data_IF_027927739539
#
_entry.id   IF_027927739539
#
_cell.length_a   1.000
_cell.length_b   1.000
_cell.length_c   1.000
_cell.angle_alpha   90.00
_cell.angle_beta   90.00
_cell.angle_gamma   90.00
#
_symmetry.space_group_name_H-M   'P 1'
#
loop_
_entity.id
_entity.type
_entity.pdbx_description
1 polymer ?
#
# COMPACT_ATOMS: atom_id res chain seq x y z
N UNK A 1 -27.94 1.06 -12.61
CA UNK A 1 -28.61 0.32 -11.47
C UNK A 1 -27.42 -0.38 -10.31
N UNK A 2 -27.76 0.78 -9.65
CA UNK A 2 -26.46 0.66 -8.89
C UNK A 2 -27.10 -1.06 -7.52
N UNK A 3 -26.78 -1.51 -7.69
CA UNK A 3 -26.65 -3.06 -6.52
C UNK A 3 -26.06 -2.85 -5.03
N UNK A 4 -27.48 -2.72 -4.80
CA UNK A 4 -27.32 -2.67 -3.09
C UNK A 4 -26.32 -2.72 -2.26
N UNK A 5 -26.01 -1.38 -1.50
CA UNK A 5 -25.19 -1.75 -0.64
C UNK A 5 -25.23 -3.15 -0.11
N UNK A 6 -23.77 -3.55 0.05
CA UNK A 6 -23.02 -4.81 0.74
C UNK A 6 -23.19 -4.44 2.32
N UNK A 7 -24.31 -5.70 2.98
CA UNK A 7 -24.66 -5.90 4.19
C UNK A 7 -23.62 -5.53 4.82
N UNK A 8 -23.49 -4.58 5.43
CA UNK A 8 -22.43 -4.28 5.96
C UNK A 8 -21.63 -5.18 7.28
N UNK A 9 -20.21 -5.56 7.63
CA UNK A 9 -20.65 -6.22 8.21
C UNK A 9 -20.35 -5.82 9.83
N UNK A 10 -21.09 -6.64 11.00
CA UNK A 10 -21.19 -5.79 12.48
C UNK A 10 -20.06 -5.98 13.02
N UNK A 11 -19.52 -4.53 13.19
CA UNK A 11 -18.67 -4.40 13.76
C UNK A 11 -18.71 -4.69 15.63
N UNK A 12 -17.91 -5.74 15.99
CA UNK A 12 -17.98 -5.95 17.28
C UNK A 12 -16.72 -5.52 18.47
N UNK A 13 -15.36 -5.37 17.75
CA UNK A 13 -14.37 -4.47 18.19
C UNK A 13 -13.70 -3.86 17.63
N UNK A 14 -12.82 -2.69 17.39
CA UNK A 14 -12.14 -2.36 16.18
C UNK A 14 -11.03 -1.52 17.32
N UNK A 15 -9.55 -2.10 16.93
CA UNK A 15 -8.16 -1.43 17.56
C UNK A 15 -8.30 -1.73 19.02
N UNK A 16 -8.58 -2.73 19.22
CA UNK A 16 -8.33 -3.29 20.85
C UNK A 16 -7.11 -3.80 20.87
N UNK A 17 -6.37 -3.19 22.12
CA UNK A 17 -5.20 -3.63 22.60
C UNK A 17 -5.59 -4.61 23.66
N UNK A 18 -4.33 -5.52 23.23
CA UNK A 18 -4.42 -7.21 24.18
C UNK A 18 -3.12 -6.85 25.44
N UNK A 19 -3.29 -6.78 26.72
CA UNK A 19 -2.49 -6.71 27.06
C UNK A 19 -2.23 -7.96 28.48
N UNK A 20 -1.40 -7.87 29.09
CA UNK A 20 -0.93 -8.83 30.86
C UNK A 20 0.06 -8.16 30.97
N UNK A 21 0.08 -8.34 32.45
CA UNK A 21 0.81 -7.61 33.10
C UNK A 21 1.39 -6.12 33.25
N UNK A 22 0.27 -5.30 32.69
CA UNK A 22 0.73 -3.87 31.71
C UNK A 22 1.74 -3.88 30.66
N UNK A 23 1.49 -5.15 29.83
CA UNK A 23 2.68 -5.34 28.77
C UNK A 23 1.66 -5.51 27.32
N UNK A 24 1.93 -4.64 26.66
CA UNK A 24 0.70 -4.34 25.82
C UNK A 24 0.94 -5.86 24.12
N UNK A 25 0.77 -6.91 24.34
CA UNK A 25 0.97 -8.07 23.51
C UNK A 25 0.80 -8.24 22.20
N UNK A 26 -0.11 -6.90 21.73
CA UNK A 26 -0.69 -6.90 20.36
C UNK A 26 -1.70 -6.27 20.54
N UNK A 27 -2.27 -6.03 19.35
CA UNK A 27 -3.99 -5.13 18.86
C UNK A 27 -4.58 -6.42 17.98
N UNK A 28 -6.28 -6.43 18.57
CA UNK A 28 -7.03 -6.63 17.12
C UNK A 28 -7.64 -5.56 16.55
N UNK A 29 -7.34 -5.41 15.57
CA UNK A 29 -7.71 -4.59 14.55
C UNK A 29 -8.92 -4.26 14.12
N UNK A 30 -9.60 -5.47 13.54
CA UNK A 30 -11.17 -5.46 13.70
C UNK A 30 -11.49 -7.25 14.32
N UNK A 31 -13.03 -7.16 15.44
CA UNK A 31 -13.63 -8.16 15.44
C UNK A 31 -15.14 -7.96 14.85
N UNK A 32 -15.40 -8.55 13.80
CA UNK A 32 -16.95 -8.65 13.11
C UNK A 32 -17.31 -9.67 12.97
N UNK A 33 -18.78 -9.95 12.81
CA UNK A 33 -19.78 -10.81 12.37
C UNK A 33 -20.09 -10.76 10.81
N UNK A 34 -19.91 -11.76 10.51
CA UNK A 34 -20.02 -11.67 8.80
C UNK A 34 -21.91 -11.83 8.75
N UNK A 35 -22.70 -10.92 7.97
CA UNK A 35 -23.54 -11.05 7.87
C UNK A 35 -24.22 -12.40 6.85
N UNK A 36 -23.27 -13.16 6.47
CA UNK A 36 -24.12 -14.19 5.45
C UNK A 36 -24.17 -15.39 6.10
N UNK A 37 -23.30 -15.78 7.64
CA UNK A 37 -22.92 -16.81 8.30
C UNK A 37 -23.19 -16.90 9.56
N UNK A 38 -22.89 -15.65 10.33
CA UNK A 38 -23.04 -15.01 11.50
C UNK A 38 -21.82 -15.11 12.07
N UNK A 39 -21.05 -15.75 11.36
CA UNK A 39 -19.61 -16.48 12.04
C UNK A 39 -18.67 -15.09 12.67
N UNK A 40 -18.25 -15.48 13.84
CA UNK A 40 -17.63 -14.12 13.80
C UNK A 40 -15.93 -14.08 13.65
N UNK A 41 -15.31 -13.01 13.02
CA UNK A 41 -13.90 -13.38 12.07
C UNK A 41 -13.35 -12.41 12.67
N UNK A 42 -11.88 -12.65 12.78
CA UNK A 42 -10.86 -11.68 13.09
C UNK A 42 -10.60 -11.06 11.95
N UNK A 43 -10.38 -9.74 11.65
CA UNK A 43 -9.90 -8.85 10.40
C UNK A 43 -8.48 -8.23 10.74
N UNK A 44 -7.41 -8.43 10.30
CA UNK A 44 -6.20 -7.75 10.40
C UNK A 44 -5.83 -6.87 8.95
N UNK A 45 -5.92 -6.11 8.85
CA UNK A 45 -5.66 -4.66 8.02
C UNK A 45 -4.30 -4.23 8.09
N UNK A 46 -3.56 -4.23 7.19
CA UNK A 46 -2.37 -3.38 6.98
C UNK A 46 -2.23 -2.97 5.22
N UNK A 47 -2.14 -1.86 5.32
CA UNK A 47 -1.98 -0.61 3.87
C UNK A 47 -0.62 -0.73 4.27
N UNK A 48 -0.10 -1.25 2.80
CA UNK A 48 0.98 -0.68 2.71
C UNK A 48 1.59 -0.73 1.07
N UNK A 49 2.53 -0.30 1.13
CA UNK A 49 3.24 -0.02 -0.56
C UNK A 49 4.62 -0.56 -0.61
N UNK A 50 4.97 -1.45 -1.58
CA UNK A 50 6.24 -2.05 -1.57
C UNK A 50 6.89 -1.48 -2.73
N UNK A 51 8.00 -1.77 -2.74
CA UNK A 51 9.15 -1.47 -4.10
C UNK A 51 9.67 -2.55 -4.53
N UNK A 52 9.57 -3.65 -5.45
CA UNK A 52 10.21 -4.71 -6.18
C UNK A 52 11.78 -4.03 -6.43
N UNK A 53 12.81 -4.91 -5.54
CA UNK A 53 14.58 -4.05 -6.09
C UNK A 53 14.84 -5.49 -6.77
N UNK A 54 15.11 -5.95 -8.08
CA UNK A 54 16.01 -6.91 -8.49
C UNK A 54 16.93 -7.28 -8.04
N UNK A 55 17.98 -6.21 -7.16
CA UNK A 55 19.10 -7.41 -6.62
C UNK A 55 20.20 -7.07 -7.67
N UNK A 56 21.29 -7.44 -7.13
CA UNK A 56 22.75 -7.45 -7.99
C UNK A 56 23.02 -8.61 -8.21
N UNK A 57 21.89 -9.59 -8.47
CA UNK A 57 22.52 -11.11 -8.76
C UNK A 57 20.65 -12.16 -9.68
N UNK A 58 21.00 -13.70 -9.36
CA UNK A 58 19.83 -14.03 -9.61
C UNK A 58 18.90 -14.98 -8.90
N UNK A 59 19.26 -13.64 -7.71
CA UNK A 59 18.67 -14.06 -6.24
C UNK A 59 16.92 -13.54 -6.89
N UNK A 60 15.94 -14.44 -5.74
CA UNK A 60 14.66 -13.60 -6.13
C UNK A 60 14.48 -11.94 -5.63
N UNK A 61 13.98 -11.72 -6.74
CA UNK A 61 13.54 -9.81 -5.85
C UNK A 61 13.07 -9.48 -4.80
N UNK A 62 13.70 -8.97 -4.29
CA UNK A 62 13.13 -8.06 -2.61
C UNK A 62 11.89 -7.26 -3.10
N UNK A 63 11.23 -7.17 -1.76
CA UNK A 63 9.93 -6.01 -1.90
C UNK A 63 9.92 -5.27 -1.12
N UNK A 64 10.77 -4.13 -0.83
CA UNK A 64 11.52 -2.96 0.35
C UNK A 64 10.02 -1.87 0.32
N UNK A 65 9.45 -1.83 1.56
CA UNK A 65 8.72 -0.54 1.75
C UNK A 65 9.87 1.00 1.64
N UNK A 66 8.84 2.02 1.00
CA UNK A 66 9.59 3.36 0.58
C UNK A 66 10.79 3.96 1.33
N UNK A 67 10.74 3.72 2.39
CA UNK A 67 11.65 3.95 3.76
C UNK A 67 13.11 2.81 3.69
N UNK A 68 12.72 1.47 2.94
CA UNK A 68 14.17 0.52 2.92
C UNK A 68 13.73 -0.36 4.48
N UNK A 69 12.81 -0.10 5.68
CA UNK A 69 12.89 -0.78 6.92
C UNK A 69 11.81 -1.87 7.21
N UNK A 70 10.80 -1.66 6.50
CA UNK A 70 9.75 -3.02 6.15
C UNK A 70 10.05 -3.50 4.76
N UNK A 71 10.02 -5.03 4.84
CA UNK A 71 9.87 -6.47 3.64
C UNK A 71 8.83 -7.01 3.42
N UNK A 72 8.31 -7.14 2.33
CA UNK A 72 7.25 -7.26 2.25
C UNK A 72 6.91 -9.37 2.89
N UNK A 73 7.91 -9.56 2.56
CA UNK A 73 8.17 -11.22 2.84
C UNK A 73 8.21 -11.49 4.84
N UNK A 74 8.92 -10.23 4.99
CA UNK A 74 9.35 -10.45 6.76
C UNK A 74 7.63 -10.08 6.87
N UNK A 75 6.65 -9.04 6.75
CA UNK A 75 5.55 -8.65 7.24
C UNK A 75 4.55 -9.65 6.68
N UNK A 76 4.48 -10.42 5.53
CA UNK A 76 3.43 -11.38 5.51
C UNK A 76 3.44 -12.64 5.87
N UNK A 77 4.84 -12.61 6.49
CA UNK A 77 5.16 -14.17 7.76
C UNK A 77 4.45 -13.33 9.05
N UNK A 78 4.72 -12.24 9.28
CA UNK A 78 4.37 -12.09 10.82
C UNK A 78 3.15 -11.73 10.95
N UNK A 79 2.27 -11.54 9.57
CA UNK A 79 0.41 -11.25 9.54
C UNK A 79 0.21 -12.74 9.70
N UNK A 80 0.69 -13.72 8.98
CA UNK A 80 0.29 -14.98 8.76
C UNK A 80 0.64 -15.80 10.08
N UNK A 81 1.59 -15.83 11.06
CA UNK A 81 2.62 -16.24 12.08
C UNK A 81 2.13 -15.83 13.41
N UNK A 82 1.94 -14.68 13.22
CA UNK A 82 1.60 -13.73 14.54
C UNK A 82 0.42 -13.19 15.29
N UNK A 83 0.20 -12.50 13.85
CA UNK A 83 -0.97 -11.18 14.12
C UNK A 83 -2.36 -12.00 13.95
N UNK A 84 -2.67 -13.34 13.21
CA UNK A 84 -3.86 -13.39 12.78
C UNK A 84 -4.17 -14.24 13.60
N UNK A 85 -3.17 -15.00 14.81
CA UNK A 85 -3.29 -15.94 15.86
C UNK A 85 -3.62 -15.24 17.43
N UNK A 86 -3.10 -13.78 17.10
CA UNK A 86 -3.64 -12.61 18.57
C UNK A 86 -4.67 -13.56 18.92
N UNK A 87 -6.02 -13.95 18.45
CA UNK A 87 -7.53 -14.86 19.29
C UNK A 87 -7.32 -15.56 19.48
N UNK A 88 -5.94 -16.66 19.97
CA UNK A 88 -5.73 -17.64 20.19
C UNK A 88 -5.08 -17.74 21.45
N UNK A 89 -4.61 -16.47 22.21
CA UNK A 89 -4.35 -16.03 23.44
C UNK A 89 -5.00 -15.92 24.80
N UNK A 90 -4.87 -16.90 25.59
CA UNK A 90 -5.43 -17.11 26.85
C UNK A 90 -6.24 -15.15 27.32
N UNK A 91 -5.40 -14.19 27.09
CA UNK A 91 -5.62 -12.71 27.42
C UNK A 91 -6.91 -12.31 26.18
N UNK A 92 -7.00 -12.61 25.40
CA UNK A 92 -7.37 -12.16 24.42
C UNK A 92 -9.34 -12.53 24.34
N UNK A 93 -8.74 -14.48 25.01
CA UNK A 93 -10.16 -15.16 24.74
C UNK A 93 -11.20 -14.68 25.96
N UNK A 94 -9.55 -14.17 27.30
CA UNK A 94 -10.77 -13.52 28.40
C UNK A 94 -11.61 -12.23 28.47
N UNK A 95 -10.82 -12.04 27.52
CA UNK A 95 -11.25 -10.51 27.01
C UNK A 95 -12.87 -10.38 26.38
N UNK A 96 -12.70 -10.96 25.35
CA UNK A 96 -14.21 -11.77 24.15
C UNK A 96 -14.66 -12.12 25.08
N UNK A 97 -14.65 -13.28 26.06
CA UNK A 97 -15.30 -13.80 27.29
C UNK A 97 -16.17 -12.56 27.79
N UNK A 98 -15.17 -11.39 28.29
CA UNK A 98 -16.08 -10.62 29.45
C UNK A 98 -16.85 -9.85 28.20
N UNK A 99 -16.91 -9.64 26.78
CA UNK A 99 -17.47 -8.76 26.52
C UNK A 99 -18.63 -9.45 25.54
N UNK A 100 -19.14 -10.85 25.85
CA UNK A 100 -20.08 -11.66 25.51
C UNK A 100 -19.76 -11.79 23.66
N UNK A 101 -18.53 -11.63 23.47
CA UNK A 101 -18.38 -12.01 22.31
C UNK A 101 -17.98 -13.40 21.63
N UNK A 102 -18.26 -14.27 20.94
CA UNK A 102 -17.81 -15.52 20.48
C UNK A 102 -16.69 -15.81 19.98
N UNK A 103 -15.50 -16.73 20.45
CA UNK A 103 -14.39 -16.57 19.65
C UNK A 103 -14.18 -16.24 18.16
N UNK A 104 -13.30 -16.09 17.34
CA UNK A 104 -13.49 -15.87 16.19
C UNK A 104 -13.18 -17.16 15.29
N UNK A 105 -14.09 -17.58 14.77
CA UNK A 105 -13.62 -18.82 13.86
C UNK A 105 -12.66 -19.05 13.15
N UNK A 106 -12.95 -17.48 12.75
CA UNK A 106 -11.66 -17.53 11.14
C UNK A 106 -10.87 -16.11 11.23
N UNK A 107 -9.70 -16.09 10.61
CA UNK A 107 -8.53 -15.11 10.28
C UNK A 107 -8.94 -14.91 9.28
N UNK A 108 -8.75 -13.36 8.93
CA UNK A 108 -8.34 -12.49 7.79
C UNK A 108 -7.33 -12.27 7.67
N UNK A 109 -6.60 -11.79 6.80
CA UNK A 109 -5.72 -10.83 6.22
C UNK A 109 -6.19 -9.90 5.05
N UNK A 110 -6.39 -8.40 5.59
CA UNK A 110 -6.06 -7.44 4.45
C UNK A 110 -5.15 -6.41 4.38
N UNK A 111 -4.72 -7.28 3.12
CA UNK A 111 -2.98 -6.07 2.70
C UNK A 111 -3.00 -5.45 1.60
N UNK A 112 -4.47 -4.04 1.69
CA UNK A 112 -4.34 -3.37 0.53
C UNK A 112 -3.18 -2.35 0.59
N UNK A 113 -2.98 -2.02 -1.03
CA UNK A 113 -1.60 -1.20 -1.50
C UNK A 113 -1.60 -1.65 -2.71
N UNK A 114 0.02 -1.09 -3.08
CA UNK A 114 0.36 -1.11 -4.31
C UNK A 114 1.77 -1.56 -4.22
N UNK A 115 2.24 -2.28 -5.12
CA UNK A 115 3.56 -3.22 -5.61
C UNK A 115 3.61 -1.77 -6.83
N UNK A 116 5.28 -1.82 -6.84
CA UNK A 116 5.69 -0.69 -7.44
C UNK A 116 6.80 -1.42 -8.03
N UNK A 117 6.54 -1.63 -9.29
CA UNK A 117 8.05 -1.94 -9.92
C UNK A 117 8.81 -1.40 -10.87
N UNK A 118 10.27 -1.75 -10.84
CA UNK A 118 11.02 -0.58 -11.39
C UNK A 118 11.03 -0.54 -12.98
N UNK A 119 10.95 1.01 -13.47
CA UNK A 119 10.44 1.88 -14.73
C UNK A 119 11.16 1.05 -15.72
N UNK A 120 10.46 0.55 -16.79
CA UNK A 120 11.48 -0.12 -17.91
C UNK A 120 11.54 -1.66 -17.98
N UNK A 121 12.22 -2.15 -16.52
CA UNK A 121 12.46 -3.02 -16.44
C UNK A 121 11.53 -4.45 -15.87
N UNK A 122 11.78 -5.28 -16.62
CA UNK A 122 10.75 -6.89 -16.36
C UNK A 122 10.90 -6.86 -15.17
N UNK A 123 9.99 -7.25 -14.12
CA UNK A 123 10.14 -8.44 -12.63
C UNK A 123 8.99 -8.97 -12.84
N UNK A 124 9.67 -10.22 -11.83
CA UNK A 124 8.16 -11.12 -11.59
C UNK A 124 7.43 -10.51 -10.24
N UNK A 125 6.14 -10.90 -10.44
CA UNK A 125 5.43 -10.48 -9.04
C UNK A 125 5.89 -11.85 -8.01
N UNK A 126 5.79 -11.17 -6.70
CA UNK A 126 5.78 -12.02 -5.37
C UNK A 126 5.05 -13.27 -5.79
N UNK A 127 5.30 -14.53 -5.38
CA UNK A 127 4.46 -15.60 -5.39
C UNK A 127 2.93 -16.18 -4.67
N UNK A 128 3.06 -15.18 -3.34
CA UNK A 128 1.89 -14.89 -2.78
C UNK A 128 1.30 -14.33 -2.79
N UNK A 129 1.08 -13.32 -3.99
CA UNK A 129 -0.09 -11.89 -4.35
C UNK A 129 -0.49 -12.00 -5.20
N UNK A 130 -1.68 -12.05 -5.10
CA UNK A 130 -2.60 -11.65 -6.43
C UNK A 130 -2.62 -11.37 -7.24
N UNK A 131 -2.18 -11.97 -9.11
CA UNK A 131 -2.16 -11.96 -10.32
C UNK A 131 -2.78 -9.99 -10.60
N UNK A 132 -3.81 -9.44 -9.97
CA UNK A 132 -4.61 -8.68 -10.00
C UNK A 132 -4.53 -7.34 -9.29
N UNK A 133 -3.45 -7.39 -8.70
CA UNK A 133 -2.99 -6.74 -7.47
C UNK A 133 -2.65 -5.04 -8.23
N UNK A 134 -3.04 -3.84 -7.33
CA UNK A 134 -2.48 -2.85 -8.37
C UNK A 134 -0.94 -2.49 -8.36
N UNK A 135 -0.68 -1.67 -9.23
CA UNK A 135 0.68 -1.35 -9.81
C UNK A 135 0.78 -0.26 -10.00
N UNK A 136 1.91 -0.14 -9.55
CA UNK A 136 3.08 1.29 -10.60
C UNK A 136 4.45 0.93 -10.37
N UNK A 137 4.73 2.21 -10.49
CA UNK A 137 6.52 1.91 -11.41
C UNK A 137 7.44 2.58 -10.04
N UNK A 138 8.69 2.55 -9.97
CA UNK A 138 9.32 3.12 -9.07
C UNK A 138 10.76 3.85 -10.45
N UNK A 139 11.38 4.91 -10.02
CA UNK A 139 12.57 4.91 -10.69
C UNK A 139 13.87 5.93 -9.38
N UNK A 140 14.87 5.69 -9.77
CA UNK A 140 15.40 6.97 -9.38
C UNK A 140 15.38 8.73 -9.33
N UNK A 141 15.55 9.49 -8.44
CA UNK A 141 15.28 10.88 -8.65
C UNK A 141 16.51 11.20 -9.68
N UNK A 142 17.53 10.73 -10.21
CA UNK A 142 18.63 10.88 -11.23
C UNK A 142 17.94 10.09 -13.02
N UNK A 143 17.12 9.58 -12.52
CA UNK A 143 16.55 8.94 -13.89
C UNK A 143 15.43 9.73 -14.30
N UNK A 144 14.73 10.71 -13.81
CA UNK A 144 13.83 11.46 -14.13
C UNK A 144 13.74 11.93 -15.00
N UNK A 145 14.32 12.74 -15.49
CA UNK A 145 14.58 13.64 -17.09
C UNK A 145 14.55 12.81 -17.89
N UNK A 146 15.45 11.63 -18.31
CA UNK A 146 15.31 10.53 -19.11
C UNK A 146 14.19 10.09 -19.23
N UNK A 147 13.30 9.98 -17.93
CA UNK A 147 12.29 9.35 -17.96
C UNK A 147 11.11 9.58 -18.66
N UNK A 148 11.26 11.01 -18.16
CA UNK A 148 10.11 12.60 -18.92
C UNK A 148 10.17 12.93 -20.12
N UNK A 149 11.44 12.81 -20.99
CA UNK A 149 11.99 12.95 -22.25
C UNK A 149 10.79 12.30 -23.24
N UNK A 150 10.09 12.79 -23.74
CA UNK A 150 8.97 12.91 -24.87
C UNK A 150 9.89 12.27 -26.25
N UNK A 151 11.46 12.58 -26.25
CA UNK A 151 11.90 11.81 -27.29
C UNK A 151 12.24 10.65 -27.46
N UNK A 152 12.21 9.91 -26.21
CA UNK A 152 12.49 8.59 -25.90
C UNK A 152 10.94 7.79 -25.29
N UNK A 153 10.07 8.88 -24.88
CA UNK A 153 9.40 8.11 -24.32
C UNK A 153 7.76 9.30 -24.65
N UNK A 154 7.24 9.21 -26.04
CA UNK A 154 6.24 10.11 -26.47
C UNK A 154 4.87 10.60 -25.60
N UNK A 155 4.52 9.31 -24.89
CA UNK A 155 3.40 9.64 -24.00
C UNK A 155 4.06 11.00 -22.92
N UNK A 156 4.72 10.74 -22.27
CA UNK A 156 5.27 12.17 -21.31
C UNK A 156 4.70 13.25 -21.38
N UNK A 157 4.87 13.64 -22.96
CA UNK A 157 4.61 15.15 -23.38
C UNK A 157 2.97 15.36 -22.91
N UNK A 158 2.11 14.41 -22.41
CA UNK A 158 0.82 14.19 -22.71
C UNK A 158 0.53 14.16 -21.10
N UNK A 159 1.52 13.74 -20.12
CA UNK A 159 1.57 13.54 -18.55
C UNK A 159 1.51 14.78 -17.52
N UNK A 160 1.29 15.04 -16.62
CA UNK A 160 1.61 15.91 -15.53
C UNK A 160 1.46 15.49 -14.12
N UNK A 161 2.72 15.57 -13.25
CA UNK A 161 2.52 14.51 -11.88
C UNK A 161 2.50 15.53 -10.95
N UNK A 162 1.72 14.73 -10.42
CA UNK A 162 1.30 15.71 -8.55
C UNK A 162 1.37 14.70 -7.60
N UNK A 163 2.58 15.37 -6.49
CA UNK A 163 3.06 14.97 -5.00
C UNK A 163 1.92 14.51 -4.61
N UNK A 164 1.64 12.93 -4.22
CA UNK A 164 0.86 12.59 -3.57
C UNK A 164 1.40 12.48 -1.65
N UNK A 165 0.32 12.96 -1.04
CA UNK A 165 0.72 13.10 0.70
C UNK A 165 -0.32 12.44 1.16
N UNK A 166 0.07 11.73 2.37
CA UNK A 166 -0.84 10.94 3.23
C UNK A 166 -2.20 11.50 3.24
N UNK A 167 -3.77 11.51 3.49
CA UNK A 167 -4.16 10.12 3.39
C UNK A 167 -4.60 9.84 1.82
N UNK A 168 -4.12 10.70 1.03
CA UNK A 168 -4.57 10.41 -0.38
C UNK A 168 -3.68 9.43 -1.52
N UNK A 169 -3.09 8.12 -0.84
CA UNK A 169 -1.83 7.26 -1.50
C UNK A 169 -2.96 5.77 -2.00
N UNK A 170 -4.66 6.05 -1.53
CA UNK A 170 -5.09 4.77 -1.36
C UNK A 170 -6.00 4.40 -2.78
N UNK A 171 -6.60 6.08 -2.37
CA UNK A 171 -7.74 6.52 -4.09
C UNK A 171 -6.65 6.92 -5.17
N UNK A 172 -7.34 7.01 -6.20
CA UNK A 172 -6.76 7.84 -7.66
C UNK A 172 -7.27 9.09 -7.46
N UNK A 173 -6.19 9.99 -7.73
CA UNK A 173 -5.93 11.12 -7.72
C UNK A 173 -6.89 12.01 -9.18
N UNK A 174 -7.94 12.85 -8.76
CA UNK A 174 -8.20 13.68 -10.06
C UNK A 174 -8.53 14.88 -9.53
N UNK A 175 -8.37 15.87 -10.61
CA UNK A 175 -8.39 17.50 -10.75
C UNK A 175 -8.99 18.11 -12.04
N UNK A 176 -9.56 19.11 -11.55
CA UNK A 176 -10.08 20.01 -13.01
C UNK A 176 -8.95 20.87 -13.66
N UNK A 177 -8.08 21.16 -13.04
CA UNK A 177 -7.22 21.83 -13.69
C UNK A 177 -5.62 21.12 -13.68
N UNK A 178 -4.99 21.85 -14.95
CA UNK A 178 -3.53 20.61 -15.08
C UNK A 178 -3.02 20.96 -13.82
N UNK A 179 -2.14 20.08 -13.17
CA UNK A 179 -0.90 20.33 -12.57
C UNK A 179 -0.20 21.41 -12.35
N UNK A 180 0.26 22.40 -11.49
CA UNK A 180 1.48 23.28 -12.23
C UNK A 180 2.53 22.13 -11.67
N UNK A 181 3.74 22.27 -12.54
CA UNK A 181 5.00 21.65 -12.12
C UNK A 181 6.25 22.39 -11.18
N UNK A 182 5.44 23.25 -10.62
CA UNK A 182 6.64 24.01 -9.46
C UNK A 182 6.50 23.67 -8.40
N UNK A 183 5.05 22.63 -7.92
CA UNK A 183 5.20 21.62 -7.17
C UNK A 183 5.90 20.32 -6.74
N UNK A 184 6.10 19.82 -7.90
CA UNK A 184 6.55 18.47 -8.52
C UNK A 184 8.12 18.72 -8.92
N UNK A 185 8.68 19.62 -8.97
CA UNK A 185 10.16 20.35 -8.72
C UNK A 185 10.74 20.30 -7.43
N UNK A 186 10.17 21.06 -7.09
CA UNK A 186 10.52 21.53 -5.15
C UNK A 186 10.70 19.40 -4.40
N UNK A 187 9.05 19.38 -4.79
CA UNK A 187 9.41 17.61 -4.65
C UNK A 187 10.31 16.88 -5.31
N UNK A 188 10.53 16.68 -6.13
CA UNK A 188 11.80 16.02 -6.80
C UNK A 188 13.16 16.23 -6.29
N UNK A 189 13.55 17.72 -6.28
CA UNK A 189 14.64 18.13 -5.50
C UNK A 189 14.82 18.06 -3.96
N UNK A 190 13.37 17.70 -3.59
CA UNK A 190 13.85 17.21 -1.68
C UNK A 190 13.95 15.91 -1.91
N UNK A 191 13.89 15.05 -3.08
CA UNK A 191 13.91 13.86 -2.70
C UNK A 191 15.61 13.44 -3.19
N UNK A 192 16.62 14.32 -4.45
CA UNK A 192 17.82 13.97 -4.44
C UNK A 192 18.49 14.68 -3.18
N UNK A 193 17.89 15.83 -2.33
CA UNK A 193 18.70 16.36 -1.42
C UNK A 193 18.54 15.73 0.11
N UNK A 194 17.18 15.57 0.33
CA UNK A 194 16.41 14.84 1.62
C UNK A 194 16.81 13.66 1.69
N UNK A 195 17.04 13.07 0.34
CA UNK A 195 17.06 11.02 0.68
C UNK A 195 15.54 10.86 1.03
N UNK A 196 14.22 11.41 0.85
CA UNK A 196 13.23 11.10 1.16
C UNK A 196 12.21 10.29 -0.21
N UNK A 197 12.10 9.10 -0.35
CA UNK A 197 11.15 8.51 -1.48
C UNK A 197 9.77 9.15 -1.52
N UNK A 198 9.33 9.73 -2.38
CA UNK A 198 8.11 10.45 -2.97
C UNK A 198 7.13 9.60 -3.62
N UNK A 199 6.21 9.62 -3.19
CA UNK A 199 5.34 9.20 -4.40
C UNK A 199 4.24 10.24 -5.32
N UNK A 200 4.09 10.13 -6.55
CA UNK A 200 3.47 10.77 -7.30
C UNK A 200 2.19 10.17 -8.20
N UNK A 201 1.31 10.80 -8.43
CA UNK A 201 0.52 10.78 -9.50
C UNK A 201 0.66 11.00 -10.78
N UNK A 202 0.96 10.31 -12.42
CA UNK A 202 0.70 10.50 -13.30
C UNK A 202 -0.68 11.44 -13.79
N UNK A 203 -1.08 11.78 -14.48
CA UNK A 203 -2.35 12.28 -14.72
C UNK A 203 -1.88 12.26 -16.14
N UNK A 204 -3.20 12.53 -17.14
CA UNK A 204 -3.42 12.70 -18.79
C UNK A 204 -4.96 13.29 -18.29
N UNK A 205 -4.91 14.48 -19.42
CA UNK A 205 -6.19 14.62 -19.46
C UNK A 205 -7.17 13.92 -19.98
N UNK A 206 -8.46 13.86 -19.57
CA UNK A 206 -9.28 13.21 -20.26
C UNK A 206 -10.34 13.51 -21.38
N UNK A 207 -10.29 13.10 -22.68
CA UNK A 207 -11.16 13.94 -24.02
C UNK A 207 -12.69 13.54 -23.39
N UNK A 208 -13.18 13.05 -22.70
CA UNK A 208 -14.32 12.79 -22.16
C UNK A 208 -15.07 13.85 -21.31
N UNK A 209 -14.04 14.30 -20.67
CA UNK A 209 -14.76 15.48 -19.61
C UNK A 209 -13.46 16.30 -19.14
N UNK A 210 -12.36 17.05 -19.61
CA UNK A 210 -11.26 17.49 -19.61
C UNK A 210 -10.75 17.52 -18.50
N UNK A 211 -10.97 16.79 -17.44
CA UNK A 211 -10.62 16.07 -16.12
C UNK A 211 -9.06 15.78 -16.13
N UNK A 212 -8.23 15.86 -15.39
CA UNK A 212 -6.73 15.36 -15.21
C UNK A 212 -6.94 14.68 -14.22
N UNK A 213 -7.14 13.21 -14.73
CA UNK A 213 -7.22 11.44 -13.96
C UNK A 213 -5.66 10.98 -13.73
N UNK A 214 -5.65 10.01 -13.13
CA UNK A 214 -4.82 9.53 -12.86
C UNK A 214 -4.23 8.37 -13.40
N UNK A 215 -3.62 8.16 -14.30
CA UNK A 215 -3.16 6.96 -15.16
C UNK A 215 -2.65 6.20 -14.85
N UNK A 216 -1.56 6.34 -13.94
CA UNK A 216 -0.41 5.44 -13.00
C UNK A 216 -0.22 6.46 -12.08
N UNK A 217 0.74 5.54 -11.15
CA UNK A 217 1.60 5.52 -10.06
C UNK A 217 2.81 5.62 -10.05
N UNK A 218 3.84 6.99 -9.54
CA UNK A 218 5.31 6.56 -9.78
C UNK A 218 6.30 7.10 -8.61
N UNK A 219 6.69 6.04 -7.79
CA UNK A 219 7.99 6.35 -6.57
C UNK A 219 8.87 6.73 -7.09
N UNK A 220 9.30 7.92 -6.69
CA UNK A 220 11.05 8.38 -7.20
C UNK A 220 11.51 8.18 -5.77
N UNK A 221 12.54 7.46 -5.95
CA UNK A 221 13.42 7.08 -5.18
C UNK A 221 15.24 7.97 -4.74
N UNK A 222 15.64 8.13 -3.74
CA UNK A 222 17.06 8.73 -4.09
C UNK A 222 18.02 7.35 -4.09
N UNK A 223 19.01 8.16 -5.02
CA UNK A 223 20.17 7.45 -5.64
C UNK A 223 20.83 5.76 -4.72
N UNK A 224 21.05 6.10 -3.23
CA UNK A 224 21.20 5.58 -2.35
C UNK A 224 20.23 3.98 -1.82
N UNK A 225 18.63 4.32 -2.93
CA UNK A 225 17.63 3.25 -1.79
C UNK A 225 17.99 2.29 -2.93
N UNK A 226 17.75 0.80 -2.24
CA UNK A 226 17.63 0.95 -0.92
C UNK A 226 18.48 0.98 0.17
N UNK A 227 18.24 1.71 1.47
CA UNK A 227 19.42 1.19 2.68
C UNK A 227 19.59 0.16 2.93
N UNK A 228 20.43 -1.16 2.20
CA UNK A 228 20.98 -1.88 2.73
C UNK A 228 22.37 -2.02 3.40
#
# INVERSE_FOLDING_TARGET
MFAGKPAGLGGLLKNQPIRSNGITLGELDFIVRNPSDQVVEHHEIAVKFYLGYPGSGPATPLWYGPNSSDRLDLKSKRLLTHQSRMTDKPETRALLHSLDIPAPARARIFMPGYLFYPAGQPMPSPKDVPTDHLRGEWLYADDVDAFRDASTRPEAALESWVPLRKPHWLGPWCQDNKPESRETEETLTMVRTAGTPRLFAVLKQSPEDNLWRESSRLFVVPGHWPNL
#
